data_IF_896320712237
#
_entry.id   IF_896320712237
#
_cell.length_a   1.000
_cell.length_b   1.000
_cell.length_c   1.000
_cell.angle_alpha   90.00
_cell.angle_beta   90.00
_cell.angle_gamma   90.00
#
_symmetry.space_group_name_H-M   'P 1'
#
loop_
_entity.id
_entity.type
_entity.pdbx_description
1 polymer ?
#
# COMPACT_ATOMS: atom_id res chain seq x y z
N UNK A 1 17.70 12.13 -1.85
CA UNK A 1 16.21 11.91 -1.96
C UNK A 1 15.51 10.78 -2.81
N UNK A 2 15.09 9.76 -2.06
CA UNK A 2 14.46 8.56 -3.17
C UNK A 2 13.33 9.26 -3.46
N UNK A 3 12.55 9.47 -4.82
CA UNK A 3 11.14 9.43 -5.46
C UNK A 3 10.53 8.72 -6.17
N UNK A 4 9.82 8.27 -5.40
CA UNK A 4 8.87 6.89 -5.98
C UNK A 4 7.35 7.72 -6.78
N UNK A 5 7.04 7.65 -7.58
CA UNK A 5 5.75 7.57 -8.78
C UNK A 5 4.97 6.39 -9.42
N UNK A 6 3.79 6.26 -8.60
CA UNK A 6 3.00 5.20 -9.55
C UNK A 6 2.04 5.80 -10.65
N UNK A 7 2.06 4.83 -11.29
CA UNK A 7 0.47 5.07 -12.30
C UNK A 7 -0.80 5.18 -11.62
N UNK A 8 -1.91 5.49 -12.13
CA UNK A 8 -3.38 5.47 -11.98
C UNK A 8 -3.53 4.12 -11.55
N UNK A 9 -3.64 3.13 -12.35
CA UNK A 9 -3.13 1.42 -12.48
C UNK A 9 -2.87 1.05 -10.99
N UNK A 10 -1.73 1.58 -10.21
CA UNK A 10 -0.75 1.41 -9.57
C UNK A 10 0.13 0.05 -9.34
N UNK A 11 0.27 -0.48 -10.76
CA UNK A 11 0.98 -1.40 -11.54
C UNK A 11 2.78 -0.47 -11.82
N UNK A 12 2.79 0.46 -12.09
CA UNK A 12 3.92 1.00 -12.52
C UNK A 12 4.39 1.37 -11.81
N UNK A 13 5.95 1.36 -11.12
CA UNK A 13 6.28 2.24 -10.19
C UNK A 13 8.00 2.60 -10.77
N UNK A 14 8.21 3.99 -10.89
CA UNK A 14 8.69 4.85 -11.06
C UNK A 14 10.08 5.04 -9.59
N UNK A 15 11.51 4.63 -9.97
CA UNK A 15 11.84 4.56 -8.68
C UNK A 15 13.49 5.55 -9.40
N UNK A 16 13.35 7.20 -8.70
CA UNK A 16 14.18 7.95 -9.04
C UNK A 16 15.65 7.66 -7.44
N UNK A 17 16.60 7.14 -8.63
CA UNK A 17 17.71 7.24 -7.24
C UNK A 17 18.73 8.18 -7.74
N UNK A 18 19.29 9.24 -6.80
CA UNK A 18 19.61 10.54 -7.29
C UNK A 18 21.52 10.74 -7.78
N UNK A 19 21.72 9.06 -7.44
CA UNK A 19 22.98 8.52 -8.44
C UNK A 19 23.23 7.71 -9.57
N UNK A 20 21.56 7.87 -10.44
CA UNK A 20 21.85 7.45 -11.79
C UNK A 20 21.32 8.22 -12.81
N UNK A 21 21.75 8.22 -13.93
CA UNK A 21 21.70 9.09 -15.61
C UNK A 21 20.35 8.22 -16.28
N UNK A 22 20.10 7.25 -15.75
CA UNK A 22 18.86 6.06 -16.11
C UNK A 22 17.77 5.88 -15.00
N UNK A 23 16.26 6.58 -15.24
CA UNK A 23 15.74 5.76 -14.33
C UNK A 23 14.96 4.22 -14.41
N UNK A 24 15.26 3.62 -13.63
CA UNK A 24 14.68 2.04 -13.78
C UNK A 24 13.20 2.08 -13.31
N UNK A 25 12.35 1.59 -14.27
CA UNK A 25 11.28 1.68 -13.65
C UNK A 25 11.13 0.30 -13.25
N UNK A 26 10.21 -0.13 -12.46
CA UNK A 26 9.36 -1.56 -12.09
C UNK A 26 8.15 -1.73 -12.88
N UNK A 27 8.16 -2.46 -13.29
CA UNK A 27 6.70 -2.86 -13.89
C UNK A 27 6.25 -4.05 -13.56
N UNK A 28 5.11 -4.32 -12.73
CA UNK A 28 4.35 -5.56 -11.82
C UNK A 28 2.86 -5.55 -12.78
N UNK A 29 2.68 -7.20 -12.30
CA UNK A 29 1.21 -7.49 -13.45
C UNK A 29 0.19 -7.29 -11.90
N UNK A 30 -0.84 -6.57 -12.47
CA UNK A 30 -1.98 -5.94 -11.53
C UNK A 30 -1.83 -6.64 -9.89
N UNK A 31 -1.91 -7.95 -10.05
CA UNK A 31 -1.74 -8.37 -8.73
C UNK A 31 -0.67 -8.25 -7.87
N UNK A 32 0.50 -8.56 -9.00
CA UNK A 32 2.11 -8.01 -7.80
C UNK A 32 1.94 -6.59 -7.78
N UNK A 33 1.61 -5.30 -8.37
CA UNK A 33 1.85 -3.83 -8.13
C UNK A 33 1.54 -3.52 -6.57
N UNK A 34 -0.37 -3.97 -6.68
CA UNK A 34 -0.76 -3.67 -5.32
C UNK A 34 -0.23 -4.45 -4.19
N UNK A 35 0.92 -5.64 -4.39
CA UNK A 35 1.02 -6.33 -2.75
C UNK A 35 2.36 -5.39 -2.68
N UNK A 36 3.49 -5.03 -4.08
CA UNK A 36 4.55 -4.46 -3.68
C UNK A 36 4.14 -3.00 -3.37
N UNK A 37 2.71 -2.09 -3.80
CA UNK A 37 2.52 -1.02 -3.12
C UNK A 37 2.40 -1.16 -1.59
N UNK A 38 1.90 -1.88 -1.31
CA UNK A 38 1.19 -2.07 -0.08
C UNK A 38 2.66 -2.55 1.45
N UNK A 39 3.87 -3.25 0.30
CA UNK A 39 5.04 -4.08 1.15
C UNK A 39 6.40 -2.43 1.20
N UNK A 40 5.79 -1.97 -0.29
CA UNK A 40 6.82 -0.45 0.13
C UNK A 40 6.22 0.61 0.97
N UNK A 41 5.00 1.03 1.09
CA UNK A 41 4.78 1.84 2.07
C UNK A 41 4.78 1.43 3.41
N UNK A 42 4.58 -0.02 3.73
CA UNK A 42 5.14 -0.22 5.11
C UNK A 42 6.28 0.03 5.33
N UNK A 43 7.58 -0.79 4.56
CA UNK A 43 8.90 -0.77 4.91
C UNK A 43 9.31 1.08 5.00
N UNK A 44 8.55 1.87 3.89
CA UNK A 44 8.61 3.64 4.12
C UNK A 44 8.51 3.80 5.49
N UNK A 45 7.28 3.40 6.11
CA UNK A 45 6.71 3.98 7.49
C UNK A 45 7.78 3.12 8.38
N UNK A 46 8.30 2.35 8.40
CA UNK A 46 9.37 1.52 9.47
C UNK A 46 10.39 2.01 9.07
N UNK A 47 11.01 2.74 7.97
CA UNK A 47 12.19 3.28 7.91
C UNK A 47 12.25 4.62 8.31
N UNK A 48 10.76 5.56 8.02
CA UNK A 48 10.62 6.44 9.26
C UNK A 48 10.51 6.57 10.28
N UNK A 49 9.55 5.51 10.98
CA UNK A 49 9.30 4.95 12.57
C UNK A 49 10.01 4.39 13.52
N UNK A 50 10.59 3.43 12.56
CA UNK A 50 10.99 2.14 13.44
C UNK A 50 9.95 1.34 13.32
N UNK A 51 10.48 -0.16 13.16
CA UNK A 51 9.77 -1.70 13.03
C UNK A 51 8.62 -1.72 14.23
N UNK A 52 8.95 -1.36 15.40
CA UNK A 52 7.84 -1.10 16.38
C UNK A 52 7.01 -0.58 16.19
N UNK A 53 6.49 0.72 15.76
CA UNK A 53 5.64 1.60 15.92
C UNK A 53 5.01 1.15 14.34
N UNK A 54 5.35 0.85 13.28
CA UNK A 54 5.43 0.11 11.96
C UNK A 54 4.13 -1.28 12.09
N UNK A 55 4.45 -2.35 13.44
CA UNK A 55 3.58 -3.21 13.78
C UNK A 55 2.97 -2.72 14.64
N UNK A 56 2.87 -1.98 15.41
CA UNK A 56 1.56 -1.30 16.08
C UNK A 56 0.44 -0.48 15.46
N UNK A 57 1.37 0.45 14.18
CA UNK A 57 -0.14 0.56 13.22
C UNK A 57 -0.64 -0.72 12.50
N UNK A 58 0.06 -1.21 11.65
CA UNK A 58 -0.67 -2.68 11.33
C UNK A 58 -1.69 -3.23 12.28
N UNK A 59 -1.53 -3.48 13.72
CA UNK A 59 -2.20 -4.13 14.14
C UNK A 59 -3.73 -2.95 14.75
N UNK A 60 -3.28 -1.93 14.53
CA UNK A 60 -4.65 -0.64 14.56
C UNK A 60 -5.25 -0.90 13.57
N UNK A 61 -4.59 -1.03 12.02
CA UNK A 61 -5.61 -0.84 10.74
C UNK A 61 -6.08 -2.28 11.26
N UNK A 62 -5.40 -3.55 10.86
CA UNK A 62 -6.58 -4.62 11.15
C UNK A 62 -7.52 -4.75 11.98
N UNK A 63 -7.37 -3.82 13.58
CA UNK A 63 -8.65 -3.76 14.07
C UNK A 63 -9.25 -3.10 13.34
N UNK A 64 -9.61 -2.12 12.77
CA UNK A 64 -10.20 -0.85 12.40
C UNK A 64 -10.65 -1.25 11.10
N UNK A 65 -10.40 -2.02 10.39
CA UNK A 65 -11.33 -2.31 9.10
C UNK A 65 -11.84 -3.65 9.37
N UNK A 66 -11.48 -4.61 10.71
CA UNK A 66 -12.56 -5.49 11.20
C UNK A 66 -13.75 -4.80 12.06
N UNK A 67 -13.54 -3.84 12.24
CA UNK A 67 -14.98 -2.82 13.03
C UNK A 67 -15.54 -2.10 11.76
N UNK A 68 -15.15 -2.05 10.97
CA UNK A 68 -15.29 -0.98 9.66
C UNK A 68 -16.08 -1.84 8.14
N UNK A 69 -16.15 -3.11 9.09
CA UNK A 69 -16.47 -4.58 7.76
C UNK A 69 -18.30 -4.19 7.38
N UNK A 70 -18.56 -3.77 6.22
CA UNK A 70 -20.33 -3.17 5.96
C UNK A 70 -21.07 -4.58 6.32
N UNK A 71 -21.88 -4.61 7.66
CA UNK A 71 -22.96 -5.18 8.08
C UNK A 71 -23.78 -5.12 7.19
N UNK A 72 -23.72 -6.75 6.42
CA UNK A 72 -24.75 -6.76 5.22
C UNK A 72 -26.52 -6.61 5.59
N UNK A 73 -26.75 -5.49 5.52
CA UNK A 73 -28.22 -5.29 6.04
C UNK A 73 -29.14 -5.42 5.16
N UNK A 74 -29.92 -6.96 5.13
CA UNK A 74 -30.75 -7.62 4.37
C UNK A 74 -31.90 -6.48 4.62
N UNK A 75 -32.34 -5.52 3.75
CA UNK A 75 -33.57 -5.21 3.65
C UNK A 75 -34.80 -6.55 3.22
N UNK A 76 -35.64 -6.76 3.90
CA UNK A 76 -36.61 -7.64 3.78
C UNK A 76 -37.36 -7.09 2.39
N UNK A 77 -37.16 -7.77 1.41
CA UNK A 77 -38.09 -6.76 0.48
C UNK A 77 -39.82 -7.40 0.83
N UNK A 78 -40.45 -6.55 1.43
CA UNK A 78 -41.73 -6.70 1.67
C UNK A 78 -42.34 -6.56 -0.01
N UNK A 79 -42.71 -8.02 -0.73
CA UNK A 79 -43.75 -7.39 -1.92
C UNK A 79 -44.28 -9.06 -1.56
#
# INVERSE_FOLDING_TARGET
MLSAARNEEGNDFIIGVSNRKKTSGLKFTDSDGKAFARLFALALYAYENGIPETIKEIKSEITRRNQEKPVLELTAGNT
#
